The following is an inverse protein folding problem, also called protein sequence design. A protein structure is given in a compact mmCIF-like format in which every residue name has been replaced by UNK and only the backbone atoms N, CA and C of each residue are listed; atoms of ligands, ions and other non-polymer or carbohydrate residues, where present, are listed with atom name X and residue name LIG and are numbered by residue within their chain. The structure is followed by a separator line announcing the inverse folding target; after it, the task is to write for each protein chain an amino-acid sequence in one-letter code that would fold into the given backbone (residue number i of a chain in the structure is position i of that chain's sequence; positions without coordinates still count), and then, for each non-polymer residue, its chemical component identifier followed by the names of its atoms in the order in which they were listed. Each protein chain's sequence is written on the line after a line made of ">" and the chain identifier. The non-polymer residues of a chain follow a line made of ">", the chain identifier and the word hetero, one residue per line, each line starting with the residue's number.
data_IF_812129288513
#
_entry.id   IF_812129288513
#
_cell.length_a   1.000
_cell.length_b   1.000
_cell.length_c   1.000
_cell.angle_alpha   90.00
_cell.angle_beta   90.00
_cell.angle_gamma   90.00
#
_symmetry.space_group_name_H-M   'P 1'
#
loop_
_entity.id
_entity.type
_entity.pdbx_description
1 polymer ?
#
# COMPACT_ATOMS: atom_id res chain seq x y z
N UNK A 1 -3.05 20.23 -29.20
CA UNK A 1 -3.10 19.91 -27.65
C UNK A 1 -4.64 19.75 -27.45
N UNK A 2 -5.35 18.43 -27.33
CA UNK A 2 -6.36 18.02 -27.04
C UNK A 2 -6.57 18.46 -25.45
N UNK A 3 -7.41 19.58 -25.44
CA UNK A 3 -7.90 19.83 -23.44
C UNK A 3 -9.21 18.54 -23.34
N UNK A 4 -8.51 17.84 -22.64
CA UNK A 4 -9.78 16.51 -22.28
C UNK A 4 -10.53 16.80 -21.28
N UNK A 5 -11.70 17.25 -21.24
CA UNK A 5 -12.26 17.85 -20.59
C UNK A 5 -13.05 16.50 -19.22
N UNK A 6 -12.72 16.65 -17.88
CA UNK A 6 -12.89 15.97 -17.30
C UNK A 6 -14.23 15.01 -17.08
N UNK A 7 -15.22 15.58 -17.44
CA UNK A 7 -16.48 14.98 -17.70
C UNK A 7 -16.17 13.87 -19.49
N UNK A 8 -15.40 14.41 -20.09
CA UNK A 8 -15.06 13.63 -21.45
C UNK A 8 -14.69 12.25 -20.99
N UNK A 9 -13.88 12.14 -19.38
CA UNK A 9 -13.31 10.79 -19.36
C UNK A 9 -14.74 9.72 -18.85
N UNK A 10 -14.70 8.71 -19.93
CA UNK A 10 -16.04 7.61 -18.90
C UNK A 10 -15.83 7.27 -17.64
N UNK A 11 -16.91 7.30 -17.10
CA UNK A 11 -16.82 6.47 -15.79
C UNK A 11 -17.12 5.50 -15.92
N UNK A 12 -16.53 4.77 -16.25
CA UNK A 12 -16.25 3.40 -16.17
C UNK A 12 -15.68 2.84 -14.97
N UNK A 13 -16.88 2.34 -14.51
CA UNK A 13 -17.14 1.63 -13.52
C UNK A 13 -15.73 1.04 -13.22
N UNK A 14 -14.77 1.79 -12.12
CA UNK A 14 -13.67 0.83 -12.34
C UNK A 14 -13.84 -0.33 -11.54
N UNK A 15 -13.45 -1.51 -12.32
CA UNK A 15 -14.07 -2.76 -11.62
C UNK A 15 -12.64 -3.22 -11.10
N UNK A 16 -12.70 -2.56 -9.83
CA UNK A 16 -11.31 -2.84 -8.95
C UNK A 16 -11.29 -4.04 -8.69
N UNK A 17 -10.01 -4.59 -9.36
CA UNK A 17 -9.43 -5.61 -9.21
C UNK A 17 -9.44 -6.69 -7.72
N UNK A 18 -9.52 -5.45 -6.56
CA UNK A 18 -9.70 -5.96 -5.29
C UNK A 18 -10.73 -4.62 -5.38
N UNK A 19 -11.51 -4.98 -3.92
CA UNK A 19 -13.47 -4.28 -3.70
C UNK A 19 -12.74 -3.09 -2.50
N UNK A 20 -11.20 -2.64 -2.12
CA UNK A 20 -11.25 -1.78 -1.60
C UNK A 20 -10.14 -0.75 -1.59
N UNK A 21 -10.61 0.79 -1.16
CA UNK A 21 -9.77 1.87 -1.58
C UNK A 21 -9.04 2.30 -0.78
N UNK A 22 -7.50 2.05 -0.83
CA UNK A 22 -6.80 2.69 -0.06
C UNK A 22 -5.99 3.94 -0.39
N UNK A 23 -5.81 4.70 0.67
CA UNK A 23 -5.64 6.04 0.52
C UNK A 23 -4.73 6.54 1.55
N UNK A 24 -3.63 7.69 1.37
CA UNK A 24 -2.55 8.26 2.37
C UNK A 24 -3.32 9.03 2.91
N UNK A 25 -4.38 10.07 2.19
CA UNK A 25 -5.09 11.02 2.69
C UNK A 25 -5.51 10.35 3.81
N UNK A 26 -6.53 11.39 4.79
CA UNK A 26 -7.28 10.84 5.74
C UNK A 26 -8.80 10.94 5.01
N UNK A 27 -8.97 11.21 3.60
CA UNK A 27 -10.36 11.03 3.12
C UNK A 27 -10.41 10.98 2.06
N UNK A 28 -10.94 10.29 1.10
CA UNK A 28 -11.33 10.36 -0.58
C UNK A 28 -12.12 11.03 -0.93
N UNK A 29 -11.38 12.14 -1.84
CA UNK A 29 -12.29 12.96 -2.27
C UNK A 29 -13.80 12.47 -3.43
N UNK A 30 -14.71 13.00 -3.17
CA UNK A 30 -16.20 12.71 -3.88
C UNK A 30 -16.62 11.99 -2.79
N UNK A 31 -16.35 10.94 -1.61
CA UNK A 31 -16.62 10.20 -0.35
C UNK A 31 -16.78 10.56 0.55
N UNK A 32 -17.48 10.44 1.51
CA UNK A 32 -17.77 10.66 2.94
C UNK A 32 -17.53 9.30 3.57
N UNK A 33 -16.59 8.78 5.05
CA UNK A 33 -16.64 8.14 5.63
C UNK A 33 -18.02 7.80 6.37
N UNK A 34 -18.93 7.36 6.45
CA UNK A 34 -20.26 6.77 7.16
C UNK A 34 -19.46 5.63 8.41
N UNK A 35 -18.76 5.15 8.70
CA UNK A 35 -18.38 4.52 9.69
C UNK A 35 -16.88 4.32 9.83
N UNK A 36 -15.82 4.32 10.77
CA UNK A 36 -14.91 4.00 11.08
C UNK A 36 -14.90 2.48 12.12
N UNK A 37 -14.33 1.74 11.11
CA UNK A 37 -14.53 -0.06 11.71
C UNK A 37 -13.22 -0.10 12.87
N UNK A 38 -11.97 0.99 12.27
CA UNK A 38 -10.68 1.08 13.47
C UNK A 38 -9.51 0.95 12.59
N UNK A 39 -8.59 0.38 13.45
CA UNK A 39 -7.18 0.06 13.12
C UNK A 39 -6.90 -1.20 12.44
N UNK A 40 -6.22 -1.07 10.61
CA UNK A 40 -5.87 -2.23 10.30
C UNK A 40 -4.58 -1.88 10.25
N UNK A 41 -3.86 -3.36 9.69
CA UNK A 41 -2.23 -3.88 9.92
C UNK A 41 -2.19 -4.98 8.81
N UNK A 42 -1.01 -4.64 8.40
CA UNK A 42 -0.21 -6.40 7.85
C UNK A 42 1.01 -5.97 7.84
N UNK A 43 1.79 -7.42 7.95
CA UNK A 43 3.26 -7.32 8.50
C UNK A 43 3.73 -8.18 7.69
N UNK A 44 5.37 -8.39 7.13
CA UNK A 44 6.05 -9.33 6.22
C UNK A 44 7.61 -9.11 6.95
N UNK A 45 8.00 -10.34 7.75
CA UNK A 45 9.62 -10.27 7.69
C UNK A 45 10.05 -11.34 6.38
N UNK A 46 11.16 -10.05 6.22
CA UNK A 46 11.99 -11.04 4.97
C UNK A 46 13.91 -11.32 5.57
N UNK A 47 14.27 -12.12 5.27
CA UNK A 47 15.81 -12.32 5.22
C UNK A 47 16.38 -11.83 4.14
N UNK A 48 17.15 -10.86 4.17
CA UNK A 48 18.21 -9.76 3.03
C UNK A 48 18.96 -11.18 2.70
N UNK A 49 19.29 -12.11 3.29
CA UNK A 49 20.78 -13.01 3.23
C UNK A 49 20.01 -13.66 2.16
N UNK A 50 18.79 -14.45 1.56
CA UNK A 50 18.79 -15.12 0.28
C UNK A 50 19.14 -14.81 -0.74
N UNK A 51 19.45 -13.57 -1.44
CA UNK A 51 19.97 -13.37 -2.62
C UNK A 51 20.94 -12.00 -2.82
N UNK A 52 21.11 -11.49 -1.69
CA UNK A 52 22.45 -10.01 -1.44
C UNK A 52 23.47 -9.94 -1.27
N UNK A 53 24.24 -11.12 -0.36
CA UNK A 53 25.34 -11.25 -0.08
C UNK A 53 26.30 -10.81 -0.93
N UNK A 54 26.32 -11.74 -2.11
CA UNK A 54 27.21 -11.99 -3.08
C UNK A 54 27.49 -10.68 -4.13
N UNK A 55 26.47 -9.83 -4.11
CA UNK A 55 26.28 -8.68 -4.73
C UNK A 55 26.19 -7.35 -4.19
N UNK A 56 26.24 -7.40 -3.75
CA UNK A 56 26.18 -6.11 -2.48
C UNK A 56 27.36 -5.49 -2.27
N UNK A 57 28.38 -6.30 -2.06
CA UNK A 57 29.69 -5.84 -2.21
C UNK A 57 30.33 -5.02 -2.30
N UNK A 58 29.79 -5.34 -3.85
CA UNK A 58 30.96 -4.87 -4.78
C UNK A 58 30.48 -3.37 -5.68
N UNK A 59 28.80 -3.20 -5.19
CA UNK A 59 28.14 -1.99 -5.73
C UNK A 59 27.94 -0.88 -4.67
N UNK A 60 28.25 -1.36 -3.29
CA UNK A 60 28.28 -0.52 -2.68
C UNK A 60 29.08 0.58 -2.89
N UNK A 61 30.08 -0.07 -3.03
CA UNK A 61 31.91 0.68 -2.79
C UNK A 61 31.71 2.07 -4.46
N UNK A 62 30.89 1.49 -5.66
CA UNK A 62 30.32 2.16 -6.48
C UNK A 62 29.05 3.42 -6.39
N UNK A 63 28.39 3.33 -5.80
CA UNK A 63 27.67 4.28 -4.95
C UNK A 63 26.07 4.31 -6.14
N UNK A 64 25.66 2.62 -6.24
CA UNK A 64 24.60 2.45 -7.21
C UNK A 64 23.00 1.76 -6.40
N UNK A 65 22.27 1.95 -6.80
CA UNK A 65 21.31 1.32 -6.75
C UNK A 65 21.40 -0.01 -6.40
N UNK A 66 20.73 -0.53 -5.67
CA UNK A 66 21.05 -2.37 -5.74
C UNK A 66 19.74 -3.08 -5.62
N UNK A 67 19.19 -3.15 -7.57
CA UNK A 67 18.10 -3.70 -8.16
C UNK A 67 17.56 -4.32 -6.92
N UNK A 68 18.09 -6.30 -6.89
CA UNK A 68 17.82 -7.13 -5.96
C UNK A 68 16.95 -6.53 -4.74
N UNK A 69 17.94 -5.70 -4.30
CA UNK A 69 17.26 -5.03 -2.76
C UNK A 69 15.78 -4.36 -3.33
N UNK A 70 15.55 -3.71 -4.08
CA UNK A 70 15.03 -3.04 -4.52
C UNK A 70 13.52 -3.73 -4.62
N UNK A 71 13.58 -4.91 -5.57
CA UNK A 71 13.31 -6.07 -6.19
C UNK A 71 12.35 -6.81 -4.84
N UNK A 72 13.28 -6.90 -3.75
CA UNK A 72 12.90 -7.44 -2.43
C UNK A 72 11.82 -6.78 -1.23
N UNK A 73 12.15 -5.54 -1.54
CA UNK A 73 11.43 -4.21 -1.04
C UNK A 73 10.03 -3.83 -1.73
N UNK A 74 10.06 -3.95 -3.28
CA UNK A 74 8.71 -4.58 -3.75
C UNK A 74 7.99 -5.20 -2.99
N UNK A 75 8.10 -6.78 -3.37
CA UNK A 75 7.59 -7.41 -3.10
C UNK A 75 7.31 -7.58 -1.21
N UNK A 76 8.22 -6.93 -0.41
CA UNK A 76 7.86 -7.28 0.85
C UNK A 76 6.33 -5.99 1.01
N UNK A 77 6.55 -5.10 0.49
CA UNK A 77 5.57 -4.07 0.71
C UNK A 77 4.44 -4.55 -0.20
N UNK A 78 4.17 -5.41 -1.18
CA UNK A 78 3.05 -5.23 -2.14
C UNK A 78 2.80 -6.64 -0.75
N UNK A 79 3.09 -7.59 0.24
CA UNK A 79 2.85 -8.65 0.55
C UNK A 79 2.34 -7.93 2.32
N UNK A 80 2.67 -7.10 2.52
CA UNK A 80 2.27 -6.32 3.57
C UNK A 80 0.96 -5.83 3.29
N UNK A 81 0.60 -4.98 2.29
CA UNK A 81 -0.54 -3.89 1.89
C UNK A 81 -1.25 -5.24 1.68
N UNK A 82 -1.45 -6.36 0.98
CA UNK A 82 -2.02 -7.35 1.01
C UNK A 82 -2.83 -7.87 2.06
N UNK A 83 -1.54 -7.93 2.87
CA UNK A 83 -2.66 -8.73 4.32
C UNK A 83 -3.26 -7.20 5.52
N UNK A 84 -2.82 -6.50 4.88
CA UNK A 84 -3.56 -4.80 5.37
C UNK A 84 -4.83 -4.92 5.01
N UNK A 85 -5.42 -5.19 3.29
CA UNK A 85 -6.60 -5.36 2.65
C UNK A 85 -7.28 -5.94 2.99
N UNK A 86 -6.74 -7.86 3.29
CA UNK A 86 -7.30 -9.11 3.61
C UNK A 86 -7.93 -8.27 5.70
N UNK A 87 -7.07 -7.92 6.33
CA UNK A 87 -7.03 -7.83 7.87
C UNK A 87 -8.86 -6.24 7.66
N UNK A 88 -8.65 -5.29 6.76
CA UNK A 88 -9.67 -4.59 6.94
C UNK A 88 -10.94 -5.46 5.89
N UNK A 89 -11.01 -6.26 5.19
CA UNK A 89 -11.82 -7.09 4.08
C UNK A 89 -12.21 -7.79 5.26
N UNK A 90 -11.61 -8.11 6.27
CA UNK A 90 -12.68 -9.24 7.07
C UNK A 90 -13.32 -8.71 8.62
N UNK A 91 -13.08 -7.02 8.55
CA UNK A 91 -14.28 -6.39 9.29
C UNK A 91 -14.80 -5.16 8.83
N UNK A 92 -15.15 -5.48 6.89
CA UNK A 92 -16.28 -5.14 6.16
C UNK A 92 -15.85 -4.34 5.38
N UNK A 93 -14.73 -3.46 5.67
CA UNK A 93 -14.35 -2.28 5.12
C UNK A 93 -14.51 -2.27 3.42
N UNK A 94 -14.71 -1.49 2.99
CA UNK A 94 -14.76 -0.94 1.93
C UNK A 94 -13.39 0.05 1.27
N UNK A 95 -12.85 1.02 2.15
CA UNK A 95 -11.51 1.54 2.07
C UNK A 95 -10.72 1.85 3.33
N UNK A 96 -9.09 2.05 3.06
CA UNK A 96 -8.74 2.37 4.08
C UNK A 96 -7.88 3.53 4.02
N UNK A 97 -8.22 4.45 4.99
CA UNK A 97 -7.70 5.89 5.07
C UNK A 97 -6.25 6.00 5.97
N UNK A 98 -5.62 7.09 5.39
CA UNK A 98 -4.24 7.18 6.49
C UNK A 98 -3.00 6.68 5.94
N UNK A 99 -3.49 5.76 4.98
CA UNK A 99 -2.16 4.18 5.21
C UNK A 99 -0.97 4.73 5.12
N UNK A 100 -0.13 4.07 5.84
CA UNK A 100 1.05 4.25 5.72
C UNK A 100 1.76 3.00 5.70
N UNK A 101 3.42 3.07 5.15
CA UNK A 101 4.25 1.96 5.67
C UNK A 101 5.27 2.49 7.08
N UNK A 102 5.92 1.49 7.57
CA UNK A 102 6.76 1.33 8.36
C UNK A 102 7.93 -0.02 8.06
N UNK A 103 8.77 0.36 8.63
CA UNK A 103 10.16 -0.54 8.62
C UNK A 103 10.88 -0.63 9.33
N UNK A 104 11.31 -1.47 9.87
CA UNK A 104 12.22 -1.72 11.15
C UNK A 104 13.43 -2.78 11.12
N UNK A 105 14.48 -3.12 11.44
CA UNK A 105 15.77 -4.24 11.25
C UNK A 105 15.28 -4.72 12.46
N UNK A 106 14.74 -6.41 12.54
CA UNK A 106 15.00 -7.23 13.48
C UNK A 106 16.38 -7.54 13.34
N UNK A 107 16.88 -7.96 12.51
CA UNK A 107 18.66 -8.21 13.02
C UNK A 107 19.39 -7.72 11.81
N UNK A 108 20.43 -8.15 11.52
CA UNK A 108 21.76 -7.53 10.56
C UNK A 108 21.05 -8.51 9.13
N UNK A 109 20.09 -9.35 9.05
CA UNK A 109 19.72 -10.33 8.51
C UNK A 109 18.43 -10.50 8.15
N UNK A 110 17.50 -9.43 8.78
CA UNK A 110 15.80 -9.19 8.63
C UNK A 110 15.45 -8.40 8.59
N UNK A 111 14.67 -7.85 7.86
CA UNK A 111 13.80 -6.67 7.49
C UNK A 111 12.29 -6.96 8.19
N UNK A 112 11.54 -6.18 8.97
CA UNK A 112 10.32 -6.01 8.68
C UNK A 112 9.35 -4.85 8.19
N UNK A 113 8.49 -5.63 7.18
CA UNK A 113 7.88 -4.19 6.70
C UNK A 113 6.43 -4.47 7.48
N UNK A 114 5.88 -3.28 7.64
CA UNK A 114 4.53 -3.04 8.49
C UNK A 114 3.79 -1.97 7.66
N UNK A 115 2.68 -2.63 7.07
CA UNK A 115 1.77 -1.63 6.28
C UNK A 115 0.40 -1.32 7.39
N UNK A 116 0.17 -0.45 7.78
CA UNK A 116 -1.15 -0.02 8.38
C UNK A 116 -1.95 1.30 7.84
N UNK A 117 -3.15 1.37 8.74
CA UNK A 117 -3.95 2.39 8.15
C UNK A 117 -5.21 2.19 9.10
N UNK A 118 -6.17 3.28 8.88
CA UNK A 118 -7.79 2.86 9.24
C UNK A 118 -8.76 2.66 8.57
N UNK A 119 -9.42 1.35 8.62
CA UNK A 119 -10.33 0.84 7.92
C UNK A 119 -11.83 1.70 8.11
N UNK A 120 -12.53 1.97 6.90
CA UNK A 120 -13.90 2.70 7.01
C UNK A 120 -14.73 2.22 5.88
N UNK A 121 -16.09 2.45 6.26
CA UNK A 121 -16.96 2.98 5.09
C UNK A 121 -17.39 3.45 4.20
N UNK A 122 -16.71 4.30 3.14
CA UNK A 122 -17.25 5.34 2.73
C UNK A 122 -18.52 5.03 1.49
N UNK A 123 -19.11 6.43 1.63
CA UNK A 123 -20.23 6.42 0.85
C UNK A 123 -20.25 7.76 -0.44
N UNK A 124 -20.37 7.55 -1.54
CA UNK A 124 -20.09 8.73 -2.38
C UNK A 124 -21.07 9.74 -1.80
N UNK A 125 -20.27 10.82 -2.24
CA UNK A 125 -21.19 12.05 -1.38
C UNK A 125 -21.94 12.94 -2.32
N UNK A 126 -23.13 13.07 -2.44
CA UNK A 126 -24.50 13.63 -3.10
C UNK A 126 -24.08 14.79 -3.39
N UNK A 127 -24.19 15.18 -4.86
CA UNK A 127 -23.66 16.35 -5.55
C UNK A 127 -25.42 17.30 -5.52
N UNK A 128 -25.47 18.23 -4.29
CA UNK A 128 -26.44 19.39 -3.87
C UNK A 128 -25.80 20.14 -4.83
#
# INVERSE_FOLDING_TARGET
>A
MVVVRPEDIPLNTATFADDIVVVTSNFVPGFKAVETLGFVYGLTVRSRGVGGQIGAGIRSMFGGEIKEYVQMMEQSRNQALERMIEHARSMGANAIISSRFDSDQISDIMQEILAYGTAVIIEEEDSQ
#
